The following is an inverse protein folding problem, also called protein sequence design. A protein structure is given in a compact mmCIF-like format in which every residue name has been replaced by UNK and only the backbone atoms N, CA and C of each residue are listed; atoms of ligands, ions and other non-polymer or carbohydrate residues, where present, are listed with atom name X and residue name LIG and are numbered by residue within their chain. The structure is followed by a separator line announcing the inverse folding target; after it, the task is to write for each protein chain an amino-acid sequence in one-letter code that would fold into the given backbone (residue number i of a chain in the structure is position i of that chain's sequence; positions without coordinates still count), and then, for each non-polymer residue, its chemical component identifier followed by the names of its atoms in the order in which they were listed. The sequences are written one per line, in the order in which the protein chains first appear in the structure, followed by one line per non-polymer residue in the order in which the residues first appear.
data_IF_241084371524
#
_entry.id   IF_241084371524
#
_cell.length_a   1.000
_cell.length_b   1.000
_cell.length_c   1.000
_cell.angle_alpha   90.00
_cell.angle_beta   90.00
_cell.angle_gamma   90.00
#
_symmetry.space_group_name_H-M   'P 1'
#
loop_
_entity.id
_entity.type
_entity.pdbx_description
1 polymer ?
#
# COMPACT_ATOMS: atom_id res chain seq x y z
N UNK A 1 -20.47 9.28 -15.33
CA UNK A 1 -19.46 8.75 -14.25
C UNK A 1 -18.23 10.18 -14.55
N UNK A 2 -18.18 10.96 -13.14
CA UNK A 2 -16.72 11.60 -12.80
C UNK A 2 -15.72 10.86 -12.33
N UNK A 3 -14.73 11.38 -12.16
CA UNK A 3 -13.64 10.51 -12.26
C UNK A 3 -13.32 10.42 -10.39
N UNK A 4 -14.08 11.09 -9.36
CA UNK A 4 -14.29 10.50 -8.41
C UNK A 4 -15.04 9.25 -8.59
N UNK A 5 -16.23 9.08 -9.37
CA UNK A 5 -17.18 7.93 -9.21
C UNK A 5 -16.61 6.96 -9.81
N UNK A 6 -15.76 7.30 -10.71
CA UNK A 6 -14.42 5.97 -11.12
C UNK A 6 -13.87 5.45 -10.50
N UNK A 7 -13.10 6.40 -9.23
CA UNK A 7 -12.10 6.17 -8.60
C UNK A 7 -12.65 4.99 -7.65
N UNK A 8 -13.87 5.52 -7.14
CA UNK A 8 -14.65 4.59 -5.87
C UNK A 8 -15.56 3.29 -6.15
N UNK A 9 -15.69 3.04 -7.85
CA UNK A 9 -16.45 2.08 -8.06
C UNK A 9 -15.53 1.15 -8.18
N UNK A 10 -13.50 1.54 -8.53
CA UNK A 10 -12.97 0.86 -8.90
C UNK A 10 -12.17 0.22 -7.62
N UNK A 11 -12.14 0.93 -5.96
CA UNK A 11 -11.39 1.54 -5.08
C UNK A 11 -12.38 1.02 -4.13
N UNK A 12 -13.44 0.74 -3.48
CA UNK A 12 -14.13 1.12 -2.77
C UNK A 12 -13.95 1.49 -1.53
N UNK A 13 -13.99 2.57 -0.61
CA UNK A 13 -13.43 2.93 0.65
C UNK A 13 -13.94 2.22 2.01
N UNK A 14 -12.81 2.16 2.90
CA UNK A 14 -13.15 1.42 3.80
C UNK A 14 -14.26 2.01 4.55
N UNK A 15 -15.12 0.86 5.03
CA UNK A 15 -16.53 1.60 6.24
C UNK A 15 -15.66 1.95 7.07
N UNK A 16 -15.07 2.08 8.37
CA UNK A 16 -14.57 2.77 8.62
C UNK A 16 -12.86 3.50 8.29
N UNK A 17 -12.82 4.53 7.76
CA UNK A 17 -12.13 5.21 7.32
C UNK A 17 -10.67 5.56 8.80
N UNK A 18 -9.68 5.93 8.53
CA UNK A 18 -8.94 6.31 9.79
C UNK A 18 -8.35 7.70 9.66
N UNK A 19 -8.28 8.84 10.21
CA UNK A 19 -8.41 10.35 10.25
C UNK A 19 -9.18 11.05 9.61
N UNK A 20 -10.56 10.72 9.21
CA UNK A 20 -11.45 10.92 8.38
C UNK A 20 -12.06 12.12 8.50
N UNK A 21 -11.45 12.31 9.33
CA UNK A 21 -12.66 13.97 10.40
C UNK A 21 -11.33 14.66 10.65
N UNK A 22 -9.69 14.86 10.06
CA UNK A 22 -8.97 15.51 9.90
C UNK A 22 -8.87 16.77 9.30
N UNK A 23 -8.72 18.04 10.09
CA UNK A 23 -8.86 19.51 9.97
C UNK A 23 -7.41 19.74 8.87
N UNK A 24 -8.12 20.16 7.43
CA UNK A 24 -7.22 20.57 6.44
C UNK A 24 -6.90 21.87 6.52
N UNK A 25 -7.80 22.62 7.49
CA UNK A 25 -7.42 23.81 6.82
C UNK A 25 -5.93 24.43 7.66
N UNK A 26 -6.11 23.39 8.46
CA UNK A 26 -4.25 24.01 9.47
C UNK A 26 -3.14 23.61 8.26
N UNK A 27 -3.04 22.26 7.11
CA UNK A 27 -2.35 22.38 5.96
C UNK A 27 -2.49 23.78 5.50
N UNK A 28 -3.70 24.24 4.68
CA UNK A 28 -4.08 25.48 4.29
C UNK A 28 -3.24 26.71 4.90
N UNK A 29 -3.16 26.93 6.23
CA UNK A 29 -3.00 28.03 6.73
C UNK A 29 -1.26 27.91 7.12
N UNK A 30 -0.61 26.45 7.02
CA UNK A 30 0.45 26.37 7.60
C UNK A 30 1.62 26.42 5.95
N UNK A 31 0.95 25.76 4.78
CA UNK A 31 1.24 26.51 3.57
C UNK A 31 1.52 27.54 3.04
N UNK A 32 0.04 28.33 3.60
CA UNK A 32 -0.32 29.77 2.67
C UNK A 32 -1.14 29.57 1.80
N UNK A 33 -1.73 27.97 1.25
CA UNK A 33 -2.25 27.90 -0.07
C UNK A 33 -3.58 27.02 0.52
N UNK A 34 -4.64 27.58 -0.60
CA UNK A 34 -5.59 26.24 -0.94
C UNK A 34 -5.61 24.83 -1.08
N UNK A 35 -6.19 24.31 -0.83
CA UNK A 35 -6.04 22.83 -1.46
C UNK A 35 -7.01 22.58 -2.30
N UNK A 36 -6.22 21.50 -3.61
CA UNK A 36 -7.25 21.14 -4.30
C UNK A 36 -8.52 20.52 -3.38
N UNK A 37 -10.16 20.52 -3.92
CA UNK A 37 -11.02 20.45 -2.85
C UNK A 37 -11.08 18.67 -3.57
N UNK A 38 -11.21 17.92 -4.39
CA UNK A 38 -11.40 16.72 -4.81
C UNK A 38 -10.52 15.77 -4.03
N UNK A 39 -9.24 16.79 -3.70
CA UNK A 39 -8.40 15.77 -2.76
C UNK A 39 -8.18 15.57 -0.93
N UNK A 40 -9.17 16.44 -0.75
CA UNK A 40 -9.66 16.74 0.41
C UNK A 40 -10.75 15.89 1.10
N UNK A 41 -11.56 15.70 -0.47
CA UNK A 41 -12.96 14.68 -0.52
C UNK A 41 -12.20 13.54 -0.39
N UNK A 42 -11.38 12.87 -1.24
CA UNK A 42 -10.88 11.76 -1.09
C UNK A 42 -9.79 11.01 -0.08
N UNK A 43 -9.32 12.28 0.60
CA UNK A 43 -8.50 12.20 1.83
C UNK A 43 -9.81 11.69 3.33
N UNK A 44 -10.71 12.51 3.08
CA UNK A 44 -11.93 12.37 4.15
C UNK A 44 -12.41 10.67 4.18
N UNK A 45 -12.84 10.54 2.46
CA UNK A 45 -13.27 9.27 2.38
C UNK A 45 -12.75 8.06 2.51
N UNK A 46 -11.59 7.97 2.26
CA UNK A 46 -10.02 6.62 2.24
C UNK A 46 -9.82 6.62 3.61
N UNK A 47 -9.30 8.23 4.59
CA UNK A 47 -9.15 8.30 5.76
C UNK A 47 -7.28 8.24 5.16
N UNK A 48 -6.38 7.65 5.95
CA UNK A 48 -5.03 7.18 6.13
C UNK A 48 -5.20 5.47 5.71
N UNK A 49 -4.09 5.36 4.48
CA UNK A 49 -3.90 4.38 4.16
C UNK A 49 -3.17 4.06 2.99
N UNK A 50 -3.08 2.62 2.23
CA UNK A 50 -2.36 2.75 1.27
C UNK A 50 -3.40 2.05 -0.15
N UNK A 51 -2.66 2.17 -1.25
CA UNK A 51 -3.93 1.86 -2.25
C UNK A 51 -2.88 0.66 -2.66
N UNK A 52 -3.38 0.13 -3.00
CA UNK A 52 -2.62 -1.76 -3.66
C UNK A 52 -1.22 -1.64 -2.98
N UNK A 53 -0.79 -0.97 -1.71
CA UNK A 53 0.29 -1.60 -0.85
C UNK A 53 1.12 -0.60 -1.60
N UNK A 54 0.95 0.13 -2.22
CA UNK A 54 1.44 1.26 -3.60
C UNK A 54 1.59 2.62 -2.83
N UNK A 55 0.47 3.32 -3.45
CA UNK A 55 0.17 4.68 -3.05
C UNK A 55 -0.26 4.98 -1.96
N UNK A 56 -0.10 6.03 -1.60
CA UNK A 56 -0.71 7.07 0.07
C UNK A 56 -0.60 8.12 -0.25
N UNK A 57 -1.86 8.96 -0.14
CA UNK A 57 -2.22 10.41 0.24
C UNK A 57 -1.33 10.76 1.89
N UNK A 58 -1.03 12.06 1.84
CA UNK A 58 -0.31 12.14 3.18
C UNK A 58 -1.14 12.69 3.96
N UNK A 59 -1.25 12.50 5.09
CA UNK A 59 -2.02 13.01 5.87
C UNK A 59 -1.76 14.78 6.50
N UNK A 60 -2.58 15.33 7.14
CA UNK A 60 -2.33 16.75 7.34
C UNK A 60 -0.81 16.89 8.25
N UNK A 61 -0.64 15.92 8.92
CA UNK A 61 0.58 15.93 10.04
C UNK A 61 1.68 15.75 8.63
N UNK A 62 1.60 14.47 7.68
CA UNK A 62 2.56 14.44 6.81
C UNK A 62 3.40 15.74 5.89
N UNK A 63 1.99 15.86 5.70
CA UNK A 63 1.99 17.92 4.52
C UNK A 63 2.67 18.89 5.29
N UNK A 64 2.33 18.80 6.57
CA UNK A 64 3.28 20.19 7.24
C UNK A 64 4.60 19.59 7.84
N UNK A 65 4.80 18.23 8.19
CA UNK A 65 6.25 18.20 8.47
C UNK A 65 7.26 17.74 7.20
N UNK A 66 6.78 17.05 6.18
CA UNK A 66 7.68 17.18 4.95
C UNK A 66 7.88 18.36 3.67
N UNK A 67 7.17 18.98 3.75
CA UNK A 67 7.01 20.15 3.07
C UNK A 67 7.65 21.14 3.82
N UNK A 68 8.38 22.12 3.12
CA UNK A 68 8.75 21.83 2.14
C UNK A 68 10.56 20.95 1.87
N UNK A 69 11.02 20.56 3.48
CA UNK A 69 12.38 19.67 3.60
C UNK A 69 12.68 18.33 2.91
N UNK A 70 11.32 17.70 2.54
CA UNK A 70 11.60 16.52 1.76
C UNK A 70 11.87 16.54 0.43
N UNK A 71 11.45 17.89 -0.34
CA UNK A 71 11.52 18.29 -1.98
C UNK A 71 12.75 18.95 -1.70
N UNK A 72 12.97 19.86 -1.07
CA UNK A 72 14.31 20.12 -1.21
C UNK A 72 15.50 19.00 -0.95
N UNK A 73 15.29 18.32 0.03
CA UNK A 73 16.01 16.78 0.04
C UNK A 73 16.47 16.28 -1.20
N UNK A 74 15.55 16.07 -1.37
CA UNK A 74 15.33 15.30 -3.30
C UNK A 74 15.74 16.38 -4.46
N UNK A 75 15.78 17.70 -4.25
CA UNK A 75 16.35 18.14 -5.33
C UNK A 75 17.68 18.55 -4.97
N UNK A 76 18.49 18.24 -3.88
CA UNK A 76 19.79 18.74 -3.42
C UNK A 76 20.51 17.21 -4.05
N UNK A 77 19.59 16.13 -3.73
CA UNK A 77 20.10 14.88 -4.16
C UNK A 77 20.38 14.72 -5.64
N UNK A 78 19.34 14.90 -6.52
CA UNK A 78 18.86 15.02 -7.82
C UNK A 78 20.14 15.86 -8.61
N UNK A 79 20.46 16.64 -8.31
CA UNK A 79 22.12 17.48 -8.67
C UNK A 79 23.18 17.22 -8.31
N UNK A 80 23.49 16.39 -7.21
CA UNK A 80 24.27 15.39 -7.33
C UNK A 80 24.59 14.04 -8.34
N UNK A 81 23.68 13.89 -8.72
CA UNK A 81 22.97 12.64 -9.50
C UNK A 81 22.81 12.59 -11.03
N UNK A 82 22.00 13.38 -11.52
CA UNK A 82 21.21 13.35 -12.70
C UNK A 82 21.25 14.95 -13.15
N UNK A 83 21.29 16.03 -12.23
CA UNK A 83 21.00 17.47 -13.06
C UNK A 83 20.20 18.37 -12.50
N UNK A 84 19.72 19.30 -12.58
CA UNK A 84 18.72 20.43 -12.02
C UNK A 84 17.37 19.79 -12.02
N UNK A 85 16.73 19.94 -10.65
CA UNK A 85 15.25 20.00 -10.54
C UNK A 85 14.37 21.19 -11.37
N UNK A 86 13.19 20.30 -12.26
CA UNK A 86 13.12 20.99 -13.45
C UNK A 86 11.75 22.16 -12.80
N UNK A 87 11.72 21.72 -11.54
CA UNK A 87 10.39 22.72 -11.04
C UNK A 87 10.92 23.36 -9.83
N UNK A 88 10.24 24.68 -9.63
CA UNK A 88 10.83 25.35 -8.06
C UNK A 88 10.00 24.43 -7.04
N UNK A 89 10.44 24.77 -5.36
CA UNK A 89 9.68 23.63 -4.56
C UNK A 89 9.33 25.33 -3.64
N UNK A 90 7.91 25.06 -3.66
CA UNK A 90 6.69 25.73 -2.32
C UNK A 90 7.71 25.88 -1.14
N UNK A 91 8.11 27.64 -1.13
CA UNK A 91 7.13 28.85 -1.19
C UNK A 91 7.42 29.02 -2.53
N UNK A 92 8.65 28.96 -3.68
CA UNK A 92 8.91 29.43 -4.70
C UNK A 92 7.61 29.25 -5.76
N UNK A 93 7.00 30.57 -6.66
CA UNK A 93 6.13 30.63 -7.34
C UNK A 93 6.06 29.35 -8.38
N UNK A 94 4.77 28.77 -8.25
CA UNK A 94 4.66 27.93 -8.78
C UNK A 94 5.41 25.94 -8.61
N UNK A 95 6.13 26.54 -7.71
CA UNK A 95 6.87 25.03 -6.89
C UNK A 95 5.84 23.96 -6.41
N UNK A 96 6.69 22.35 -6.27
CA UNK A 96 5.93 21.62 -6.22
C UNK A 96 5.63 21.45 -4.69
N UNK A 97 4.18 20.85 -4.22
CA UNK A 97 3.90 20.33 -3.05
C UNK A 97 3.20 18.90 -2.72
N UNK A 98 3.90 18.02 -2.10
CA UNK A 98 3.90 17.14 -1.79
C UNK A 98 2.15 17.12 -1.65
N UNK A 99 1.63 15.75 -1.66
CA UNK A 99 0.46 15.39 -0.98
C UNK A 99 0.34 14.09 -1.26
N UNK A 100 1.79 13.19 -1.89
CA UNK A 100 1.27 11.68 -1.15
C UNK A 100 2.80 11.22 -1.81
N UNK A 101 3.11 9.85 -1.58
CA UNK A 101 4.30 9.42 -2.11
C UNK A 101 3.65 7.66 -2.55
N UNK A 102 4.76 7.10 -3.11
CA UNK A 102 4.63 5.32 -3.24
C UNK A 102 5.05 5.46 -2.29
N UNK A 103 5.34 3.53 -2.41
CA UNK A 103 6.16 2.18 -1.41
C UNK A 103 7.74 2.15 -1.40
N UNK A 104 8.23 2.68 -2.60
CA UNK A 104 9.85 2.29 -3.02
C UNK A 104 10.35 3.89 -2.82
N UNK A 105 9.83 5.01 -2.43
CA UNK A 105 10.83 6.54 -2.68
C UNK A 105 10.17 7.60 -3.73
N UNK A 106 9.14 7.21 -4.51
CA UNK A 106 8.74 8.42 -5.03
C UNK A 106 7.47 8.99 -4.82
N UNK A 107 7.46 10.53 -5.18
CA UNK A 107 6.35 11.40 -4.31
C UNK A 107 5.70 11.70 -5.76
N UNK A 108 4.24 12.25 -5.15
CA UNK A 108 3.33 12.44 -6.02
C UNK A 108 3.01 14.04 -5.29
N UNK A 109 3.29 15.24 -6.03
CA UNK A 109 3.52 16.40 -6.30
C UNK A 109 2.18 17.01 -6.83
N UNK A 110 1.60 18.50 -6.67
CA UNK A 110 0.73 19.14 -7.00
C UNK A 110 2.44 20.19 -7.75
N UNK A 111 2.26 21.00 -8.65
CA UNK A 111 2.85 22.00 -9.75
C UNK A 111 1.51 22.98 -8.97
N UNK A 112 2.61 24.05 -8.21
CA UNK A 112 1.01 24.66 -7.80
C UNK A 112 0.56 26.16 -8.60
N UNK A 113 0.22 25.91 -9.74
CA UNK A 113 0.44 26.39 -11.24
C UNK A 113 -1.05 26.14 -12.20
N UNK A 114 -1.33 27.24 -12.27
CA UNK A 114 -1.65 28.60 -12.41
C UNK A 114 -2.17 28.70 -10.31
N UNK A 115 -1.47 29.98 -10.16
CA UNK A 115 -1.95 30.21 -8.64
C UNK A 115 -2.85 30.69 -8.41
N UNK A 116 -3.45 30.05 -7.12
CA UNK A 116 -4.98 30.54 -6.69
C UNK A 116 -5.67 29.82 -7.37
N UNK A 117 -5.68 28.88 -8.01
CA UNK A 117 -6.53 28.20 -8.90
C UNK A 117 -6.49 26.35 -8.44
N UNK A 118 -6.03 25.87 -7.29
CA UNK A 118 -5.77 25.15 -6.48
C UNK A 118 -6.45 23.87 -7.48
N UNK A 119 -7.94 23.82 -7.91
CA UNK A 119 -8.22 22.78 -8.34
C UNK A 119 -7.94 22.47 -10.03
N UNK A 120 -6.92 23.00 -10.12
CA UNK A 120 -6.29 23.10 -11.68
C UNK A 120 -5.06 22.48 -11.83
N UNK A 121 -4.28 22.45 -10.68
CA UNK A 121 -3.13 22.29 -10.53
C UNK A 121 -2.91 20.83 -11.21
N UNK A 122 -2.05 20.55 -11.53
CA UNK A 122 -1.34 19.20 -11.79
C UNK A 122 -0.21 18.42 -10.99
N UNK A 123 -0.65 16.80 -10.95
CA UNK A 123 -0.12 16.04 -10.33
C UNK A 123 1.21 15.80 -11.16
N UNK A 124 2.67 15.69 -10.44
CA UNK A 124 3.69 15.48 -10.56
C UNK A 124 4.24 13.81 -9.65
N UNK A 125 4.49 13.52 -10.36
CA UNK A 125 5.07 12.33 -9.71
C UNK A 125 6.29 11.90 -10.07
N UNK A 126 7.27 11.86 -9.17
CA UNK A 126 8.52 12.78 -9.56
C UNK A 126 9.17 11.16 -8.62
N UNK A 127 9.64 9.88 -9.16
CA UNK A 127 9.72 8.73 -9.40
C UNK A 127 11.15 8.29 -8.42
N UNK A 128 11.06 7.09 -7.61
CA UNK A 128 12.86 6.98 -7.42
C UNK A 128 14.09 6.95 -8.46
N UNK A 129 13.83 6.48 -9.56
CA UNK A 129 14.75 6.88 -10.02
C UNK A 129 14.73 8.61 -11.02
N UNK A 130 14.44 9.34 -10.47
CA UNK A 130 14.73 10.88 -10.52
C UNK A 130 13.86 11.04 -11.95
N UNK A 131 12.92 10.11 -12.38
CA UNK A 131 12.01 10.52 -13.63
C UNK A 131 10.69 11.64 -12.88
N UNK A 132 10.32 12.71 -14.17
CA UNK A 132 9.29 13.27 -13.46
C UNK A 132 8.48 12.64 -14.78
N UNK A 133 7.07 12.42 -13.97
CA UNK A 133 5.49 12.38 -15.09
C UNK A 133 4.42 13.11 -14.83
N UNK A 134 4.33 13.63 -15.71
CA UNK A 134 3.46 14.44 -15.76
C UNK A 134 1.73 13.69 -16.05
N UNK A 135 1.16 13.65 -14.96
CA UNK A 135 -0.02 12.96 -14.47
C UNK A 135 -1.56 13.74 -15.38
N UNK A 136 -2.17 13.42 -15.83
CA UNK A 136 -3.28 14.01 -16.58
C UNK A 136 -4.73 13.80 -15.47
N UNK A 137 -5.58 14.91 -15.11
CA UNK A 137 -6.54 15.15 -14.49
C UNK A 137 -6.17 15.01 -13.20
N UNK A 138 -7.13 15.38 -12.37
CA UNK A 138 -7.63 15.29 -11.15
C UNK A 138 -6.72 14.09 -10.20
N UNK A 139 -6.90 14.22 -8.94
CA UNK A 139 -6.43 13.20 -7.93
C UNK A 139 -7.25 11.98 -8.34
N UNK A 140 -8.32 12.08 -8.29
CA UNK A 140 -9.31 10.72 -8.34
C UNK A 140 -8.92 10.05 -10.17
N UNK A 141 -8.60 11.04 -10.77
CA UNK A 141 -8.00 10.69 -12.04
C UNK A 141 -6.75 9.76 -12.10
N UNK A 142 -5.78 10.49 -11.67
CA UNK A 142 -4.44 10.65 -11.03
C UNK A 142 -4.39 8.80 -10.49
N UNK A 143 -5.31 8.75 -8.92
CA UNK A 143 -5.03 7.37 -8.57
C UNK A 143 -6.08 6.29 -9.22
N UNK A 144 -6.80 6.32 -10.07
CA UNK A 144 -7.47 5.91 -10.87
C UNK A 144 -6.55 4.98 -12.20
N UNK A 145 -5.67 6.01 -12.42
CA UNK A 145 -4.33 5.45 -13.29
C UNK A 145 -3.41 4.65 -12.63
N UNK A 146 -3.22 5.53 -11.60
CA UNK A 146 -1.90 4.47 -11.24
C UNK A 146 -2.22 3.36 -9.90
N UNK A 147 -3.46 3.32 -10.03
CA UNK A 147 -4.30 1.72 -9.23
C UNK A 147 -3.89 0.75 -10.52
N UNK A 148 -4.58 1.29 -11.73
CA UNK A 148 -4.75 1.01 -12.73
C UNK A 148 -3.38 -0.02 -13.32
N UNK A 149 -2.19 1.03 -13.44
CA UNK A 149 -1.17 0.32 -13.83
C UNK A 149 -0.30 -0.35 -12.44
N UNK A 150 -0.49 -0.51 -11.44
CA UNK A 150 -0.46 -1.18 -10.43
C UNK A 150 -0.71 -2.76 -10.73
N UNK A 151 -2.01 -2.64 -10.50
CA UNK A 151 -2.78 -3.71 -10.99
C UNK A 151 -2.27 -5.04 -11.95
N UNK A 152 -1.94 -3.87 -13.50
CA UNK A 152 -1.97 -4.58 -14.65
C UNK A 152 -0.68 -5.62 -14.24
N UNK A 153 0.74 -4.52 -14.05
CA UNK A 153 1.96 -4.99 -13.88
C UNK A 153 2.06 -6.45 -12.66
N UNK A 154 1.03 -6.07 -11.64
CA UNK A 154 1.17 -7.42 -10.92
C UNK A 154 0.73 -8.80 -11.16
N UNK A 155 -0.43 -8.65 -12.79
CA UNK A 155 -1.17 -9.48 -12.93
C UNK A 155 -0.19 -10.07 -14.40
N UNK A 156 0.73 -9.14 -14.82
CA UNK A 156 1.98 -9.58 -15.80
C UNK A 156 2.90 -10.50 -14.98
N UNK A 157 3.08 -10.13 -13.59
CA UNK A 157 4.04 -10.92 -12.76
C UNK A 157 4.06 -12.67 -12.47
N UNK A 158 2.55 -12.72 -12.87
CA UNK A 158 2.17 -14.31 -13.05
C UNK A 158 1.14 -14.48 -11.71
N UNK A 159 1.68 -14.46 -10.76
CA UNK A 159 0.20 -14.38 -9.50
C UNK A 159 -0.96 -14.14 -9.64
N UNK A 160 -1.98 -14.34 -9.26
CA UNK A 160 -3.11 -14.01 -9.41
C UNK A 160 -3.72 -12.61 -8.70
N UNK A 161 -4.54 -11.62 -9.41
CA UNK A 161 -4.78 -9.98 -8.69
C UNK A 161 -6.32 -10.21 -9.18
N UNK A 162 -7.31 -10.12 -7.99
CA UNK A 162 -8.57 -10.32 -8.12
C UNK A 162 -9.19 -8.66 -8.84
N UNK A 163 -7.91 -7.70 -7.77
CA UNK A 163 -8.64 -6.40 -8.44
C UNK A 163 -7.89 -5.57 -7.51
N UNK A 164 -8.23 -4.16 -7.44
CA UNK A 164 -7.38 -3.40 -6.82
C UNK A 164 -7.88 -3.11 -5.35
N UNK A 165 -7.34 -2.53 -4.51
CA UNK A 165 -7.55 -2.67 -3.13
C UNK A 165 -7.40 -1.35 -2.05
N UNK A 166 -7.73 -0.99 -1.36
CA UNK A 166 -7.35 -0.09 0.09
C UNK A 166 -7.19 -0.23 1.22
N UNK A 167 -6.25 -0.11 1.77
CA UNK A 167 -5.54 -1.02 3.24
C UNK A 167 -6.16 0.43 3.75
N UNK A 168 -6.67 0.11 4.66
CA UNK A 168 -6.75 1.44 6.01
C UNK A 168 -5.53 1.59 6.98
N UNK A 169 -4.57 2.37 7.38
CA UNK A 169 -3.59 2.17 8.12
C UNK A 169 -3.73 1.50 9.12
N UNK A 170 -3.35 0.59 10.15
CA UNK A 170 -3.30 -0.11 11.07
C UNK A 170 -1.68 -0.36 11.55
N UNK A 171 -1.83 -0.53 12.66
CA UNK A 171 -0.50 -1.15 13.56
C UNK A 171 -0.69 -2.75 13.83
N UNK A 172 -0.61 -3.47 12.73
CA UNK A 172 -0.75 -4.87 13.21
C UNK A 172 0.33 -5.18 13.56
N UNK A 173 0.07 -6.75 14.59
CA UNK A 173 0.91 -7.68 14.61
C UNK A 173 1.24 -8.64 13.65
N UNK A 174 2.33 -8.64 13.39
CA UNK A 174 2.80 -9.76 12.29
C UNK A 174 3.67 -11.54 12.67
N UNK A 175 2.96 -11.83 12.30
CA UNK A 175 4.13 -13.58 12.55
C UNK A 175 4.54 -14.06 11.45
N UNK A 176 5.38 -14.68 11.46
CA UNK A 176 6.08 -15.99 10.93
C UNK A 176 6.00 -17.03 10.87
N UNK A 177 5.49 -18.08 10.46
CA UNK A 177 5.01 -19.33 10.73
C UNK A 177 5.74 -20.20 9.38
N UNK A 178 7.09 -20.54 9.85
CA UNK A 178 7.71 -21.55 9.78
C UNK A 178 7.37 -22.92 9.21
N UNK A 179 7.25 -23.45 8.18
CA UNK A 179 6.57 -24.69 8.19
C UNK A 179 7.59 -26.14 7.38
N UNK A 180 7.05 -26.92 8.17
CA UNK A 180 7.39 -28.12 7.20
C UNK A 180 6.84 -29.33 6.57
N UNK A 181 7.04 -30.01 5.87
CA UNK A 181 5.70 -31.05 5.14
C UNK A 181 5.09 -32.50 5.15
N UNK A 182 4.24 -32.34 5.84
CA UNK A 182 4.42 -33.75 6.53
C UNK A 182 4.68 -34.40 4.93
N UNK A 183 4.93 -36.37 5.47
CA UNK A 183 5.39 -37.43 4.23
C UNK A 183 3.77 -36.97 3.53
N UNK A 184 4.21 -36.59 2.10
CA UNK A 184 3.11 -37.26 1.11
C UNK A 184 2.27 -36.08 1.04
N UNK A 185 2.93 -34.67 1.21
CA UNK A 185 1.73 -33.45 1.80
C UNK A 185 1.97 -33.04 0.07
N UNK A 186 0.27 -32.81 -0.59
CA UNK A 186 0.30 -32.03 -1.85
C UNK A 186 1.48 -30.98 -2.63
N UNK A 187 1.66 -30.96 -3.82
CA UNK A 187 2.08 -29.51 -4.09
C UNK A 187 1.55 -28.23 -3.90
N UNK A 188 2.87 -27.15 -4.09
CA UNK A 188 2.07 -26.16 -3.63
C UNK A 188 1.02 -25.41 -3.92
N UNK A 189 0.71 -25.83 -4.89
CA UNK A 189 -0.75 -25.02 -5.31
C UNK A 189 -1.88 -25.82 -4.87
N UNK A 190 -1.92 -26.98 -4.61
CA UNK A 190 -3.04 -27.52 -3.83
C UNK A 190 -2.87 -26.64 -2.63
N UNK A 191 -2.02 -26.91 -1.87
CA UNK A 191 -1.78 -26.22 -0.49
C UNK A 191 -2.23 -24.62 -0.58
N UNK A 192 -1.86 -24.04 -1.30
CA UNK A 192 -2.36 -22.86 -1.50
C UNK A 192 -4.11 -22.22 -2.09
N UNK A 193 -4.38 -23.75 -2.64
CA UNK A 193 -6.31 -23.51 -2.48
C UNK A 193 -6.39 -23.88 -1.85
N UNK A 194 -6.20 -25.24 -0.56
CA UNK A 194 -6.26 -25.64 0.42
C UNK A 194 -6.46 -24.03 1.73
N UNK A 195 -5.46 -23.46 1.74
CA UNK A 195 -5.03 -22.32 2.62
C UNK A 195 -5.89 -21.40 2.07
N UNK A 196 -6.66 -21.03 1.10
CA UNK A 196 -7.46 -20.02 0.72
C UNK A 196 -8.46 -19.96 1.03
N UNK A 197 -8.89 -21.31 0.81
CA UNK A 197 -10.51 -22.10 1.13
C UNK A 197 -10.70 -22.21 2.90
N UNK A 198 -9.36 -22.34 3.22
CA UNK A 198 -10.04 -22.22 4.58
C UNK A 198 -9.75 -21.19 5.59
N UNK A 199 -9.34 -20.16 5.07
CA UNK A 199 -9.28 -18.37 5.60
C UNK A 199 -11.01 -17.86 4.45
N UNK A 200 -11.35 -18.89 3.69
CA UNK A 200 -11.97 -17.91 2.53
C UNK A 200 -13.12 -17.31 3.69
N UNK A 201 -13.91 -16.02 3.23
CA UNK A 201 -13.61 -15.36 1.71
C UNK A 201 -12.35 -14.95 1.68
N UNK A 202 -11.01 -15.06 0.82
CA UNK A 202 -10.14 -14.41 0.45
C UNK A 202 -9.99 -13.85 -0.92
N UNK A 203 -9.13 -12.57 -1.12
CA UNK A 203 -8.66 -11.98 -2.28
C UNK A 203 -7.40 -11.75 -3.00
N UNK A 204 -6.85 -12.33 -3.92
CA UNK A 204 -5.69 -12.38 -4.24
C UNK A 204 -4.89 -11.62 -4.89
N UNK A 205 -3.93 -10.93 -4.03
CA UNK A 205 -3.38 -9.35 -4.25
C UNK A 205 -1.89 -9.41 -5.01
N UNK A 206 -1.64 -10.72 -6.24
CA UNK A 206 -0.51 -10.85 -6.82
C UNK A 206 1.00 -11.94 -6.07
N UNK A 207 1.31 -11.28 -6.29
CA UNK A 207 3.05 -12.08 -5.93
C UNK A 207 4.25 -12.29 -6.54
N UNK A 208 4.88 -12.92 -6.67
CA UNK A 208 6.18 -13.24 -7.00
C UNK A 208 6.30 -15.20 -7.58
N UNK A 209 7.10 -15.00 -8.63
CA UNK A 209 7.49 -16.38 -9.56
C UNK A 209 8.71 -16.19 -9.97
N UNK A 210 9.74 -16.80 -9.25
CA UNK A 210 11.11 -16.81 -9.60
C UNK A 210 11.56 -17.99 -10.91
N UNK A 211 12.53 -18.01 -11.72
CA UNK A 211 12.61 -19.11 -12.51
C UNK A 211 13.02 -20.41 -12.23
N UNK A 212 13.72 -20.48 -10.61
CA UNK A 212 13.83 -21.34 -9.75
C UNK A 212 12.80 -21.92 -9.58
N UNK A 213 11.62 -21.74 -9.67
CA UNK A 213 10.16 -22.28 -8.45
C UNK A 213 10.31 -21.38 -7.74
N UNK A 214 10.77 -20.63 -6.80
CA UNK A 214 10.86 -19.56 -5.71
C UNK A 214 9.28 -18.95 -6.18
N UNK A 215 8.41 -18.85 -4.72
CA UNK A 215 7.47 -18.72 -5.04
C UNK A 215 6.65 -17.41 -4.09
N UNK A 216 6.22 -16.31 -3.89
CA UNK A 216 5.09 -15.54 -3.62
C UNK A 216 3.85 -15.70 -3.68
N UNK A 217 2.90 -15.85 -2.68
CA UNK A 217 1.62 -15.57 -3.10
C UNK A 217 0.90 -14.62 -1.87
N UNK A 218 0.47 -13.53 -2.02
CA UNK A 218 -0.09 -12.08 -1.50
C UNK A 218 -1.50 -12.37 -1.53
N UNK A 219 -2.50 -12.65 -0.35
CA UNK A 219 -4.04 -12.58 -0.04
C UNK A 219 -4.26 -12.02 0.97
N UNK A 220 -5.45 -11.45 0.80
CA UNK A 220 -6.12 -10.83 2.15
C UNK A 220 -7.38 -11.65 2.84
N UNK A 221 -7.94 -11.86 4.12
CA UNK A 221 -9.20 -12.14 4.00
C UNK A 221 -10.15 -11.12 3.49
N UNK A 222 -11.80 -11.30 2.93
CA UNK A 222 -12.55 -10.59 2.42
C UNK A 222 -12.79 -9.36 3.37
N UNK A 223 -12.69 -9.05 4.60
CA UNK A 223 -13.22 -7.74 5.14
C UNK A 223 -11.64 -7.27 5.47
N UNK A 224 -10.51 -7.35 5.02
CA UNK A 224 -9.41 -6.68 5.03
C UNK A 224 -8.72 -7.39 6.32
N UNK A 225 -9.07 -7.61 6.96
CA UNK A 225 -8.61 -8.26 8.42
C UNK A 225 -7.05 -8.52 8.08
N UNK A 226 -6.93 -9.33 8.00
CA UNK A 226 -5.94 -10.29 7.56
C UNK A 226 -4.94 -10.58 6.14
N UNK A 227 -3.80 -9.70 6.28
CA UNK A 227 -3.06 -9.94 4.87
C UNK A 227 -1.81 -11.36 5.38
N UNK A 228 -1.82 -11.96 4.05
CA UNK A 228 -1.16 -12.86 4.21
C UNK A 228 -0.47 -13.00 3.25
N UNK A 229 0.87 -13.71 3.29
CA UNK A 229 1.70 -14.02 1.87
C UNK A 229 2.02 -15.80 2.34
N UNK A 230 1.61 -16.86 1.77
CA UNK A 230 2.47 -18.00 1.53
C UNK A 230 3.76 -18.02 0.43
N UNK A 231 4.58 -18.90 0.91
CA UNK A 231 5.64 -19.35 -0.18
C UNK A 231 6.53 -19.55 -0.40
N UNK A 232 7.82 -19.96 -0.64
CA UNK A 232 8.94 -20.90 -0.54
C UNK A 232 10.36 -20.01 -0.99
N UNK A 233 10.29 -18.73 -1.13
CA UNK A 233 11.51 -17.55 -1.90
C UNK A 233 12.13 -17.86 -0.79
N UNK A 234 11.46 -17.38 0.46
CA UNK A 234 12.60 -17.25 1.50
C UNK A 234 12.44 -18.50 2.79
N UNK A 235 12.21 -19.71 2.14
CA UNK A 235 11.62 -20.86 3.16
C UNK A 235 10.29 -20.68 3.06
N UNK A 236 9.82 -21.85 3.56
CA UNK A 236 8.43 -22.54 3.24
C UNK A 236 7.85 -21.95 4.77
N UNK A 237 6.81 -20.68 4.35
CA UNK A 237 6.06 -19.96 5.27
C UNK A 237 5.34 -19.27 4.80
N UNK A 238 3.81 -19.20 6.15
CA UNK A 238 3.35 -18.10 6.00
C UNK A 238 3.76 -17.08 6.95
N UNK A 239 3.29 -15.92 6.47
CA UNK A 239 3.83 -14.40 6.70
C UNK A 239 1.78 -14.00 7.09
N UNK A 240 1.67 -13.65 8.11
CA UNK A 240 0.35 -13.08 8.37
C UNK A 240 0.66 -11.11 9.09
N UNK A 241 -0.16 -10.76 8.60
CA UNK A 241 -0.45 -9.28 9.73
C UNK A 241 -2.04 -9.38 9.85
N UNK A 242 -2.13 -8.82 11.15
CA UNK A 242 -3.73 -8.97 11.50
C UNK A 242 -3.64 -7.75 12.88
N UNK A 243 -5.12 -7.42 13.00
CA UNK A 243 -5.41 -6.42 13.92
C UNK A 243 -4.77 -6.81 15.62
N UNK A 244 -3.78 -6.48 16.41
CA UNK A 244 -4.11 -6.33 18.08
C UNK A 244 -5.51 -6.97 18.25
N UNK A 245 -4.71 -8.11 19.01
CA UNK A 245 -6.35 -8.80 20.16
C UNK A 245 -7.02 -9.95 19.35
N UNK A 246 -6.74 -10.05 17.72
CA UNK A 246 -6.84 -10.96 17.06
C UNK A 246 -6.02 -12.62 17.37
N UNK A 247 -5.33 -12.42 17.86
CA UNK A 247 -4.67 -13.32 18.20
C UNK A 247 -4.11 -15.21 18.28
N UNK A 248 -5.61 -15.13 19.31
CA UNK A 248 -6.14 -16.47 19.40
C UNK A 248 -7.60 -16.86 17.95
N UNK A 249 -7.95 -15.63 17.59
CA UNK A 249 -8.99 -16.47 16.36
C UNK A 249 -7.81 -16.58 15.13
N UNK A 250 -6.36 -15.89 14.73
CA UNK A 250 -5.41 -15.92 13.67
C UNK A 250 -5.22 -17.41 13.91
N UNK A 251 -4.45 -17.66 15.09
CA UNK A 251 -3.96 -18.80 15.63
C UNK A 251 -4.76 -20.12 15.33
N UNK A 252 -5.99 -20.16 15.42
CA UNK A 252 -6.94 -21.42 15.37
C UNK A 252 -7.21 -21.40 14.19
N UNK A 253 -7.39 -20.66 13.32
CA UNK A 253 -7.28 -20.61 12.13
C UNK A 253 -6.48 -21.19 10.58
N UNK A 254 -5.54 -20.43 11.17
CA UNK A 254 -4.31 -20.97 10.54
C UNK A 254 -4.02 -22.35 11.04
N UNK A 255 -3.63 -22.58 12.43
CA UNK A 255 -2.76 -23.79 12.86
C UNK A 255 -4.20 -25.12 12.13
N UNK A 256 -5.18 -24.61 12.20
CA UNK A 256 -6.35 -25.55 11.22
C UNK A 256 -5.66 -26.04 9.90
N UNK A 257 -5.33 -24.91 9.16
CA UNK A 257 -5.36 -24.52 7.58
C UNK A 257 -4.10 -24.84 7.56
N UNK A 258 -3.40 -25.05 8.46
CA UNK A 258 -1.76 -25.78 7.98
C UNK A 258 -2.04 -27.12 8.28
N UNK A 259 -2.68 -28.18 8.79
CA UNK A 259 -2.95 -28.68 9.25
C UNK A 259 -3.79 -29.50 7.81
N UNK A 260 -4.29 -28.87 7.44
CA UNK A 260 -5.37 -29.67 6.48
C UNK A 260 -4.58 -29.41 5.02
N UNK A 261 -3.03 -28.34 5.10
CA UNK A 261 -2.53 -28.45 3.53
C UNK A 261 -1.54 -29.44 3.48
N UNK A 262 -1.70 -30.69 4.98
CA UNK A 262 -0.64 -31.57 5.01
C UNK A 262 0.73 -30.89 5.40
N UNK A 263 0.69 -29.53 6.04
CA UNK A 263 2.04 -29.26 7.14
C UNK A 263 2.26 -29.22 8.21
N UNK A 264 3.08 -28.81 9.47
CA UNK A 264 3.16 -28.15 10.44
C UNK A 264 3.85 -27.15 10.87
N UNK A 265 3.69 -26.71 11.52
CA UNK A 265 4.61 -25.10 12.23
C UNK A 265 5.64 -25.77 12.45
N UNK A 266 7.13 -25.59 12.41
CA UNK A 266 8.60 -26.16 12.84
C UNK A 266 8.65 -24.59 13.55
N UNK A 267 8.63 -23.29 13.77
CA UNK A 267 8.72 -22.47 14.05
C UNK A 267 8.42 -21.23 13.88
N UNK A 268 7.22 -20.12 15.11
CA UNK A 268 6.71 -19.11 15.00
C UNK A 268 8.46 -17.67 15.00
N UNK A 269 8.75 -17.14 14.28
CA UNK A 269 9.62 -16.10 14.01
C UNK A 269 9.27 -14.60 13.97
N UNK A 270 10.02 -14.14 14.84
CA UNK A 270 9.28 -12.82 15.18
C UNK A 270 9.47 -11.85 14.40
N UNK A 271 8.86 -10.82 13.91
CA UNK A 271 9.37 -9.79 13.28
C UNK A 271 9.63 -8.43 13.74
N UNK A 272 10.89 -8.15 13.06
CA UNK A 272 11.51 -6.71 14.06
C UNK A 272 11.90 -7.31 15.62
N UNK A 273 11.15 -8.04 15.83
CA UNK A 273 11.86 -8.86 17.43
C UNK A 273 10.23 -8.66 18.20
N UNK A 274 9.40 -8.43 17.82
CA UNK A 274 8.18 -7.97 18.69
C UNK A 274 7.16 -9.03 17.98
N UNK A 275 6.23 -9.20 18.55
CA UNK A 275 5.70 -10.88 18.35
C UNK A 275 5.70 -12.45 18.81
N UNK A 276 5.64 -12.91 19.86
CA UNK A 276 5.38 -14.52 19.81
C UNK A 276 4.21 -14.86 19.77
N UNK A 277 4.27 -15.80 19.24
CA UNK A 277 2.91 -16.98 19.68
C UNK A 277 3.26 -17.46 21.05
N UNK A 278 3.28 -17.26 22.34
CA UNK A 278 3.76 -17.88 23.76
C UNK A 278 3.99 -19.51 24.02
N UNK A 279 2.95 -20.09 22.66
CA UNK A 279 2.96 -21.38 23.23
C UNK A 279 3.43 -22.29 22.17
N UNK A 280 4.25 -22.06 21.31
CA UNK A 280 4.78 -22.93 20.26
C UNK A 280 6.21 -23.41 20.20
N UNK A 281 6.97 -22.82 21.22
CA UNK A 281 8.04 -23.12 21.70
C UNK A 281 8.46 -24.32 22.38
#
# INVERSE_FOLDING_TARGET
MTDLERLLALVPPPAAPVDADADWTQVEDGLGLALPREFTEIARLYGRGTFCDEFSCHTPEQMLEENPGRLEDLRFMLQETVGECPHPVHPEPGGLVLWGSDSIGGTLCWLTEPAGSPDRWKTVYWTRDDEFEYLEGGVAAVLTGLVGTVVAKKREDGPDVDGPWFDPYRRDVHVYLRLDEAAGAPPYEERLRVLRRSLAPTSARGGFLGADGARQDHFATADGEWTLTYETAYGHQIRVAYPPGADARVRTALLAAIDAMGCRVEGVLPVHGTAHWPELD
#
